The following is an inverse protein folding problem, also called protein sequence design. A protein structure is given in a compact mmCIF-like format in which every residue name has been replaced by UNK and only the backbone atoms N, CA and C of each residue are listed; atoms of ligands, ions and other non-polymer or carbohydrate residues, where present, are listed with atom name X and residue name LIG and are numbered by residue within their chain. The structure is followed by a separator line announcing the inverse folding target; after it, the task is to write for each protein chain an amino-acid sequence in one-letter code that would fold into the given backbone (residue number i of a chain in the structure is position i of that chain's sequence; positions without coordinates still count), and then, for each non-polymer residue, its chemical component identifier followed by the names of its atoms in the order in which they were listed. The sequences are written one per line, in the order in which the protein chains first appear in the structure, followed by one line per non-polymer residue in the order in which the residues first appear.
data_IF_159177256049
#
_entry.id   IF_159177256049
#
_cell.length_a   1.000
_cell.length_b   1.000
_cell.length_c   1.000
_cell.angle_alpha   90.00
_cell.angle_beta   90.00
_cell.angle_gamma   90.00
#
_symmetry.space_group_name_H-M   'P 1'
#
loop_
_entity.id
_entity.type
_entity.pdbx_description
1 polymer ?
#
# COMPACT_ATOMS: atom_id res chain seq x y z
N UNK A 1 16.08 10.42 16.10
CA UNK A 1 17.07 10.03 14.95
C UNK A 1 16.46 8.85 14.49
N UNK A 2 15.97 8.85 12.73
CA UNK A 2 15.06 8.08 12.16
C UNK A 2 16.34 7.28 11.61
N UNK A 3 17.59 7.28 11.35
CA UNK A 3 18.56 6.25 10.56
C UNK A 3 18.72 5.16 10.81
N UNK A 4 18.15 4.72 12.32
CA UNK A 4 18.50 3.13 12.67
C UNK A 4 16.74 2.27 11.53
N UNK A 5 15.36 2.94 12.10
CA UNK A 5 14.51 2.52 11.30
C UNK A 5 14.67 2.92 9.52
N UNK A 6 15.01 3.63 9.33
CA UNK A 6 15.63 3.83 7.83
C UNK A 6 15.97 3.22 7.28
N UNK A 7 17.79 2.27 8.04
CA UNK A 7 18.73 1.29 7.79
C UNK A 7 18.17 0.20 7.88
N UNK A 8 16.66 0.16 8.83
CA UNK A 8 16.14 -1.00 8.99
C UNK A 8 15.25 -1.14 7.62
N UNK A 9 14.16 -0.28 7.57
CA UNK A 9 13.04 -0.63 6.52
C UNK A 9 14.05 -0.24 5.24
N UNK A 10 14.98 -0.41 4.92
CA UNK A 10 15.67 -0.69 3.34
C UNK A 10 16.29 -1.94 3.40
N UNK A 11 17.23 -2.53 4.33
CA UNK A 11 17.27 -3.86 4.92
C UNK A 11 16.07 -5.07 4.32
N UNK A 12 15.00 -4.57 5.00
CA UNK A 12 13.43 -5.11 4.68
C UNK A 12 13.21 -5.17 3.11
N UNK A 13 13.30 -4.15 2.75
CA UNK A 13 13.20 -3.58 1.23
C UNK A 13 13.90 -5.01 0.32
N UNK A 14 14.74 -4.79 0.48
CA UNK A 14 15.91 -5.70 -0.16
C UNK A 14 15.53 -7.46 0.15
N UNK A 15 15.53 -7.52 1.75
CA UNK A 15 14.63 -9.04 2.17
C UNK A 15 13.75 -9.47 1.51
N UNK A 16 12.74 -8.76 1.18
CA UNK A 16 11.15 -8.85 0.26
C UNK A 16 12.04 -8.88 -0.94
N UNK A 17 12.64 -8.58 -1.54
CA UNK A 17 13.11 -8.48 -2.92
C UNK A 17 12.16 -7.13 -3.81
N UNK A 18 11.99 -6.14 -2.94
CA UNK A 18 11.09 -4.99 -3.87
C UNK A 18 12.10 -4.00 -4.33
N UNK A 19 13.29 -4.12 -3.58
CA UNK A 19 14.51 -3.31 -4.45
C UNK A 19 15.31 -4.52 -4.21
N UNK A 20 16.57 -4.14 -5.51
CA UNK A 20 18.00 -4.68 -5.07
C UNK A 20 19.08 -3.62 -4.34
N UNK A 21 20.53 -4.26 -4.12
CA UNK A 21 21.67 -3.62 -3.49
C UNK A 21 21.88 -2.38 -3.67
N UNK A 22 21.62 -2.13 -5.53
CA UNK A 22 21.85 -1.23 -6.26
C UNK A 22 20.72 -0.24 -6.15
N UNK A 23 19.56 -0.37 -5.53
CA UNK A 23 18.51 0.71 -5.50
C UNK A 23 18.45 1.41 -4.61
N UNK A 24 19.38 0.66 -3.17
CA UNK A 24 19.60 1.43 -1.62
C UNK A 24 19.43 2.58 -1.91
N UNK A 25 20.33 2.77 -2.35
CA UNK A 25 20.54 4.74 -2.14
C UNK A 25 19.36 5.71 -2.82
N UNK A 26 19.14 5.16 -3.84
CA UNK A 26 18.34 5.79 -4.74
C UNK A 26 16.97 5.75 -4.04
N UNK A 27 16.24 4.23 -3.19
CA UNK A 27 14.83 4.56 -2.55
C UNK A 27 15.45 5.18 -1.51
N UNK A 28 16.58 5.22 -0.47
CA UNK A 28 16.77 6.02 0.66
C UNK A 28 16.42 7.51 0.45
N UNK A 29 17.10 8.09 -0.97
CA UNK A 29 17.06 9.43 -1.07
C UNK A 29 15.68 10.01 -1.51
N UNK A 30 14.43 9.20 -2.15
CA UNK A 30 13.42 9.26 -2.51
C UNK A 30 12.15 9.17 -1.12
N UNK A 31 12.55 8.31 -0.26
CA UNK A 31 11.90 8.40 1.15
C UNK A 31 12.73 9.84 1.76
N UNK A 32 14.20 10.45 2.45
CA UNK A 32 14.55 11.26 2.83
C UNK A 32 13.34 13.20 2.03
N UNK A 33 13.15 12.34 0.81
CA UNK A 33 12.50 13.56 -0.19
C UNK A 33 11.23 13.52 0.64
N UNK A 34 10.73 12.43 0.49
CA UNK A 34 9.15 12.35 1.30
C UNK A 34 9.04 12.70 2.52
N UNK A 35 10.10 12.13 3.38
CA UNK A 35 9.85 13.03 4.88
C UNK A 35 10.54 14.40 4.96
N UNK A 36 11.05 14.82 3.74
CA UNK A 36 11.87 16.43 3.80
C UNK A 36 12.87 16.61 4.98
N UNK A 37 13.75 15.39 4.95
CA UNK A 37 15.00 15.72 5.44
C UNK A 37 16.19 15.66 4.45
N UNK A 38 16.58 16.83 5.25
CA UNK A 38 18.14 17.13 4.40
C UNK A 38 19.60 16.84 4.77
N UNK A 39 19.74 16.82 5.97
CA UNK A 39 20.86 15.76 7.01
C UNK A 39 20.46 14.01 7.18
N UNK A 40 21.26 13.37 7.15
CA UNK A 40 21.26 11.92 6.98
C UNK A 40 22.91 11.58 7.65
N UNK A 41 22.41 10.80 8.47
CA UNK A 41 23.96 10.19 9.02
C UNK A 41 24.08 8.64 8.66
N UNK A 42 24.64 8.35 7.70
CA UNK A 42 24.49 6.85 7.05
C UNK A 42 25.92 6.28 8.19
N UNK A 43 26.17 6.56 9.07
CA UNK A 43 26.87 6.03 9.62
C UNK A 43 26.13 5.55 11.08
N UNK A 44 24.68 6.33 11.43
CA UNK A 44 24.13 5.48 12.06
C UNK A 44 22.94 5.01 12.08
N UNK A 45 23.07 4.14 10.70
CA UNK A 45 21.99 3.61 9.90
C UNK A 45 21.99 2.12 10.85
N UNK A 46 20.79 1.69 11.27
CA UNK A 46 20.53 0.34 11.78
C UNK A 46 20.56 -0.99 10.80
N UNK A 47 20.75 -2.24 11.69
CA UNK A 47 20.34 -3.19 10.69
C UNK A 47 19.10 -3.31 11.48
N UNK A 48 18.00 -3.59 10.16
CA UNK A 48 16.79 -4.60 10.71
C UNK A 48 16.82 -5.82 10.54
N UNK A 49 15.57 -6.71 11.25
CA UNK A 49 15.36 -7.84 11.24
C UNK A 49 14.69 -8.49 10.01
N UNK A 50 14.94 -9.22 9.34
CA UNK A 50 14.49 -9.38 8.02
C UNK A 50 12.46 -9.77 8.16
N UNK A 51 12.43 -10.14 9.35
CA UNK A 51 11.71 -10.60 10.29
C UNK A 51 10.46 -9.44 10.71
N UNK A 52 10.70 -8.27 11.17
CA UNK A 52 10.22 -7.24 12.00
C UNK A 52 9.02 -6.71 10.85
N UNK A 53 7.78 -6.61 11.51
CA UNK A 53 6.90 -6.16 10.36
C UNK A 53 7.60 -4.95 10.08
N UNK A 54 6.65 -4.29 8.53
CA UNK A 54 6.46 -3.29 7.87
C UNK A 54 6.16 -2.49 8.64
N UNK A 55 4.73 -2.68 9.52
CA UNK A 55 4.32 -1.34 10.48
C UNK A 55 5.13 -0.98 11.48
N UNK A 56 6.11 -1.73 11.95
CA UNK A 56 6.45 -1.60 13.19
C UNK A 56 8.16 -0.78 12.81
N UNK A 57 8.66 -1.04 11.44
CA UNK A 57 9.63 -0.29 10.39
C UNK A 57 8.96 1.61 10.35
N UNK A 58 7.85 1.40 9.99
CA UNK A 58 7.52 2.75 9.72
C UNK A 58 7.30 3.14 10.81
N UNK A 59 6.62 2.94 11.71
CA UNK A 59 6.35 3.96 12.99
C UNK A 59 6.98 5.09 13.70
N UNK A 60 8.57 4.79 13.67
CA UNK A 60 9.47 5.92 14.13
C UNK A 60 9.86 6.82 12.91
N UNK A 61 9.44 6.80 11.63
CA UNK A 61 9.60 7.42 10.78
C UNK A 61 8.94 8.56 10.47
N UNK A 62 7.56 7.75 11.02
CA UNK A 62 6.04 8.70 10.89
C UNK A 62 6.17 9.28 12.16
N UNK A 63 6.39 9.01 13.35
CA UNK A 63 6.71 9.66 14.66
C UNK A 63 7.67 10.67 14.68
N UNK A 64 8.59 10.49 13.46
CA UNK A 64 9.36 11.61 13.63
C UNK A 64 8.58 12.94 11.94
N UNK A 65 8.36 12.11 11.74
CA UNK A 65 7.51 13.01 10.86
C UNK A 65 5.86 13.97 10.95
N UNK A 66 5.30 13.35 12.12
CA UNK A 66 4.22 14.36 13.13
C UNK A 66 4.99 15.28 14.38
N UNK A 67 6.14 14.66 14.56
CA UNK A 67 6.54 15.57 15.46
C UNK A 67 6.95 16.63 15.03
N UNK A 68 7.75 16.43 13.45
CA UNK A 68 8.13 17.80 13.10
C UNK A 68 7.23 18.33 12.27
N UNK A 69 6.01 18.15 12.16
CA UNK A 69 4.49 19.12 11.88
C UNK A 69 4.41 18.55 10.55
N UNK A 70 4.40 17.54 9.87
CA UNK A 70 4.46 17.08 8.49
C UNK A 70 3.18 16.28 8.21
N UNK A 71 2.78 15.56 9.89
CA UNK A 71 1.61 14.59 9.73
C UNK A 71 0.92 15.47 10.61
N UNK A 72 -0.52 16.56 9.98
CA UNK A 72 -1.06 17.58 10.47
C UNK A 72 -2.42 17.66 10.44
N UNK A 73 -3.63 17.20 10.92
CA UNK A 73 -3.29 16.24 12.35
C UNK A 73 -2.79 15.16 12.34
N UNK A 74 -2.39 14.55 13.77
CA UNK A 74 -1.66 13.19 13.70
C UNK A 74 -3.36 12.87 13.63
N UNK A 75 -3.73 11.93 12.75
CA UNK A 75 -4.91 11.15 12.94
C UNK A 75 -4.06 9.66 12.10
N UNK A 76 -4.78 8.78 12.02
CA UNK A 76 -4.35 7.43 11.68
C UNK A 76 -4.60 7.78 10.43
N UNK A 77 -5.37 8.45 9.17
CA UNK A 77 -5.75 8.77 7.98
C UNK A 77 -4.74 9.67 7.67
N UNK A 78 -4.06 10.24 8.36
CA UNK A 78 -3.00 11.16 7.97
C UNK A 78 -1.40 10.41 7.81
N UNK A 79 -1.33 9.77 8.94
CA UNK A 79 -0.79 8.60 8.50
C UNK A 79 -0.24 7.93 8.18
N UNK A 80 -1.73 7.46 7.19
CA UNK A 80 -2.02 6.43 6.22
C UNK A 80 -1.33 7.09 4.90
N UNK A 81 -1.81 8.18 5.03
CA UNK A 81 -1.10 8.63 3.68
C UNK A 81 0.85 8.65 3.69
N UNK A 82 1.00 9.03 4.45
CA UNK A 82 2.49 9.12 4.56
C UNK A 82 2.92 7.84 4.59
N UNK A 83 2.55 6.11 5.29
CA UNK A 83 2.73 5.47 4.92
C UNK A 83 3.13 4.91 3.74
N UNK A 84 2.50 5.14 3.37
CA UNK A 84 1.85 4.43 1.04
C UNK A 84 2.97 5.44 0.33
N UNK A 85 3.12 6.76 1.31
CA UNK A 85 3.98 7.64 0.44
C UNK A 85 5.44 7.06 0.82
N UNK A 86 6.43 6.35 1.81
CA UNK A 86 7.10 5.75 1.92
C UNK A 86 6.98 4.44 1.34
N UNK A 87 6.32 4.16 1.57
CA UNK A 87 6.33 2.48 0.74
C UNK A 87 6.35 2.41 -0.72
N UNK A 88 5.62 3.64 -1.28
CA UNK A 88 5.49 3.95 -2.81
C UNK A 88 7.15 3.92 -3.35
N UNK A 89 8.08 4.50 -2.30
CA UNK A 89 10.02 4.72 -3.19
C UNK A 89 10.28 3.04 -2.84
N UNK A 90 9.63 2.01 -2.51
CA UNK A 90 9.84 0.81 -2.95
C UNK A 90 9.53 -0.14 -4.32
N UNK A 91 8.05 0.58 -4.67
CA UNK A 91 7.95 0.13 -5.68
C UNK A 91 8.19 0.54 -7.37
N UNK A 92 8.36 -0.44 -7.79
CA UNK A 92 8.76 -0.06 -9.87
C UNK A 92 7.53 0.96 -10.23
N UNK A 93 8.08 1.97 -11.46
CA UNK A 93 6.84 2.31 -12.57
C UNK A 93 6.19 0.90 -12.74
N UNK A 94 4.88 1.79 -12.90
CA UNK A 94 3.58 0.45 -13.72
C UNK A 94 4.50 -0.21 -14.80
N UNK A 95 4.82 0.47 -15.85
CA UNK A 95 5.35 -0.31 -16.92
C UNK A 95 6.36 -2.01 -16.36
N UNK A 96 7.67 -2.22 -15.28
CA UNK A 96 8.37 -2.51 -15.09
C UNK A 96 8.19 -3.77 -14.23
N UNK A 97 6.77 -3.51 -13.46
CA UNK A 97 6.05 -4.46 -12.47
C UNK A 97 5.08 -5.03 -13.76
N UNK A 98 4.54 -4.76 -14.53
CA UNK A 98 3.65 -5.02 -15.73
C UNK A 98 4.34 -6.36 -16.56
N UNK A 99 5.81 -5.81 -17.09
CA UNK A 99 6.87 -6.48 -17.70
C UNK A 99 7.07 -7.72 -16.98
N UNK A 100 7.38 -7.60 -15.77
CA UNK A 100 7.52 -8.72 -15.28
C UNK A 100 6.93 -9.91 -14.69
N UNK A 101 5.36 -9.52 -14.72
CA UNK A 101 4.56 -9.81 -14.22
C UNK A 101 3.76 -10.78 -15.73
N UNK A 102 4.29 -10.47 -16.82
CA UNK A 102 3.57 -11.08 -18.20
C UNK A 102 5.21 -11.99 -18.55
N UNK A 103 6.46 -11.68 -18.30
CA UNK A 103 7.00 -12.35 -18.57
C UNK A 103 7.29 -13.61 -17.43
N UNK A 104 6.78 -13.35 -16.24
CA UNK A 104 6.84 -14.59 -15.25
C UNK A 104 5.66 -15.46 -15.94
N UNK A 105 4.50 -15.02 -15.97
CA UNK A 105 3.38 -15.08 -16.46
C UNK A 105 3.44 -16.57 -17.55
N UNK A 106 4.36 -15.93 -18.93
CA UNK A 106 4.92 -16.89 -19.43
C UNK A 106 5.35 -17.80 -19.63
N UNK A 107 6.09 -18.20 -18.25
CA UNK A 107 6.79 -19.32 -18.14
C UNK A 107 6.16 -19.66 -16.63
N UNK A 108 5.50 -19.45 -15.81
CA UNK A 108 5.08 -19.95 -14.83
C UNK A 108 3.33 -18.99 -14.22
N UNK A 109 2.43 -19.26 -14.76
CA UNK A 109 1.31 -18.24 -14.04
C UNK A 109 1.26 -18.35 -12.71
N UNK A 110 1.30 -19.24 -11.84
CA UNK A 110 1.18 -19.09 -10.49
C UNK A 110 2.76 -18.65 -10.09
N UNK A 111 3.58 -18.28 -10.42
CA UNK A 111 5.03 -17.73 -10.23
C UNK A 111 4.57 -15.90 -10.70
N UNK A 112 3.60 -16.12 -11.56
CA UNK A 112 3.68 -14.27 -11.53
C UNK A 112 2.70 -13.86 -11.04
N UNK A 113 1.31 -14.60 -10.51
CA UNK A 113 0.21 -14.22 -9.12
C UNK A 113 1.31 -14.36 -7.69
N UNK A 114 1.62 -15.31 -7.57
CA UNK A 114 2.49 -15.19 -6.04
C UNK A 114 3.40 -14.02 -5.90
N UNK A 115 4.32 -13.77 -6.79
CA UNK A 115 5.30 -12.79 -6.73
C UNK A 115 4.72 -11.37 -6.95
N UNK A 116 3.45 -11.31 -8.08
CA UNK A 116 2.66 -9.76 -7.42
C UNK A 116 1.85 -10.19 -6.05
N UNK A 117 1.57 -11.04 -5.63
CA UNK A 117 0.32 -10.95 -4.05
C UNK A 117 1.98 -10.76 -3.16
N UNK A 118 2.86 -11.15 -3.11
CA UNK A 118 4.36 -11.23 -2.76
C UNK A 118 4.30 -9.66 -2.20
N UNK A 119 4.72 -8.72 -3.67
CA UNK A 119 4.90 -7.03 -3.88
C UNK A 119 3.95 -6.65 -3.19
N UNK A 120 2.59 -6.35 -3.14
CA UNK A 120 1.27 -6.47 -2.55
C UNK A 120 1.53 -6.36 -1.56
N UNK A 121 1.69 -7.81 -0.57
CA UNK A 121 1.79 -7.20 0.83
C UNK A 121 3.41 -7.04 1.18
N UNK A 122 4.30 -7.34 0.70
CA UNK A 122 5.31 -6.68 1.06
C UNK A 122 5.63 -4.84 1.02
N UNK A 123 4.96 -4.40 0.18
CA UNK A 123 4.92 -2.69 0.12
C UNK A 123 3.87 -2.37 0.61
N UNK A 124 3.20 -2.98 1.73
CA UNK A 124 2.51 -2.92 2.64
C UNK A 124 0.85 -2.02 2.00
N UNK A 125 0.64 -2.58 0.74
CA UNK A 125 -0.50 -2.20 -0.01
C UNK A 125 -1.38 -3.17 0.31
N UNK A 126 -1.53 -4.25 0.94
CA UNK A 126 -1.92 -5.45 1.28
C UNK A 126 -2.29 -5.18 2.78
N UNK A 127 -1.89 -4.37 3.58
CA UNK A 127 -1.91 -4.24 5.14
C UNK A 127 -2.26 -5.02 5.97
N UNK A 128 -1.60 -6.43 6.09
CA UNK A 128 -1.69 -7.64 6.81
C UNK A 128 -1.70 -7.48 8.03
N UNK A 129 -0.91 -6.71 8.64
CA UNK A 129 -0.65 -6.47 9.73
C UNK A 129 -1.98 -5.48 10.73
N UNK A 130 -2.99 -5.20 9.61
CA UNK A 130 -4.30 -4.72 10.31
C UNK A 130 -5.19 -6.17 9.57
N UNK A 131 -5.19 -6.84 8.87
CA UNK A 131 -5.78 -7.60 8.31
C UNK A 131 -6.45 -9.02 9.13
N UNK A 132 -5.25 -9.65 9.72
CA UNK A 132 -4.87 -10.47 10.68
C UNK A 132 -5.23 -10.19 12.24
N UNK A 133 -5.48 -9.28 12.42
CA UNK A 133 -6.30 -8.50 13.51
C UNK A 133 -7.86 -9.33 13.41
N UNK A 134 -8.26 -9.43 11.94
CA UNK A 134 -9.83 -10.04 11.86
C UNK A 134 -10.51 -11.13 12.92
N UNK A 135 -11.72 -10.58 13.22
CA UNK A 135 -11.91 -11.56 13.84
C UNK A 135 -13.25 -12.33 13.03
N UNK A 136 -12.85 -13.48 12.70
CA UNK A 136 -13.42 -14.70 12.14
C UNK A 136 -14.38 -16.06 12.95
N UNK A 137 -14.94 -16.22 12.34
CA UNK A 137 -15.77 -17.35 12.67
C UNK A 137 -16.87 -17.90 11.81
N UNK A 138 -17.00 -19.20 12.05
CA UNK A 138 -18.20 -20.12 11.16
C UNK A 138 -19.47 -20.67 12.10
N UNK A 139 -20.22 -20.08 11.60
CA UNK A 139 -22.05 -20.80 11.84
C UNK A 139 -22.34 -21.53 11.03
N UNK A 140 -22.87 -22.60 11.61
CA UNK A 140 -23.63 -23.86 10.68
C UNK A 140 -25.12 -23.17 10.84
N UNK A 141 -25.45 -23.25 9.52
CA UNK A 141 -26.68 -22.85 9.75
C UNK A 141 -27.64 -23.55 8.39
N UNK A 142 -28.90 -23.93 8.29
CA UNK A 142 -29.99 -24.74 7.66
C UNK A 142 -29.44 -24.88 6.24
N UNK A 143 -28.54 -23.73 5.54
CA UNK A 143 -28.04 -23.45 4.29
C UNK A 143 -26.65 -23.96 4.07
N UNK A 144 -25.76 -24.67 5.08
CA UNK A 144 -24.40 -24.66 5.03
C UNK A 144 -23.69 -24.04 6.00
N UNK A 145 -22.39 -24.42 5.84
CA UNK A 145 -21.56 -23.02 6.74
C UNK A 145 -21.33 -21.76 6.60
N UNK A 146 -21.95 -21.05 7.69
CA UNK A 146 -21.64 -19.55 7.73
C UNK A 146 -20.37 -18.92 7.71
N UNK A 147 -19.65 -18.43 7.11
CA UNK A 147 -18.38 -17.35 7.68
C UNK A 147 -19.03 -15.82 7.93
N UNK A 148 -18.77 -15.79 9.10
CA UNK A 148 -18.90 -14.44 9.70
C UNK A 148 -17.14 -13.62 9.90
N UNK A 149 -17.35 -12.64 9.38
CA UNK A 149 -16.00 -11.76 9.82
C UNK A 149 -16.35 -10.26 10.20
N UNK A 150 -15.45 -10.20 11.33
CA UNK A 150 -15.40 -8.41 11.63
C UNK A 150 -14.17 -7.67 11.03
N UNK A 151 -13.99 -6.86 9.87
CA UNK A 151 -13.28 -6.18 9.83
C UNK A 151 -12.61 -5.27 10.66
N UNK A 152 -11.61 -4.96 11.66
CA UNK A 152 -10.74 -4.03 12.46
C UNK A 152 -9.81 -3.30 11.54
N UNK A 153 -9.43 -3.68 10.46
CA UNK A 153 -8.22 -2.95 9.47
C UNK A 153 -8.89 -1.83 9.27
N UNK A 154 -10.48 -1.21 9.33
CA UNK A 154 -10.89 0.08 8.54
C UNK A 154 -11.12 0.58 9.92
N UNK A 155 -10.39 1.84 10.28
CA UNK A 155 -10.27 2.37 11.51
C UNK A 155 -11.48 3.41 11.17
N UNK A 156 -12.39 3.88 12.28
CA UNK A 156 -13.12 4.66 12.16
C UNK A 156 -12.74 6.28 11.49
N UNK A 157 -13.32 7.32 11.07
CA UNK A 157 -12.71 8.29 10.63
C UNK A 157 -12.71 9.12 11.79
N UNK A 158 -11.52 9.05 11.92
CA UNK A 158 -10.93 10.78 13.24
C UNK A 158 -12.16 11.78 12.98
N UNK A 159 -12.98 12.23 14.25
CA UNK A 159 -13.70 13.55 13.71
C UNK A 159 -12.76 14.94 13.47
N UNK A 160 -11.26 14.94 13.25
CA UNK A 160 -10.85 15.97 12.95
C UNK A 160 -10.63 15.93 11.65
N UNK A 161 -10.61 14.47 11.19
CA UNK A 161 -10.99 14.22 9.43
C UNK A 161 -11.79 14.45 8.51
N UNK A 162 -13.58 13.99 9.61
CA UNK A 162 -14.36 14.42 9.10
C UNK A 162 -14.80 15.85 9.17
N UNK A 163 -14.44 16.57 10.43
CA UNK A 163 -14.36 18.60 10.11
C UNK A 163 -13.15 18.81 8.88
N UNK A 164 -12.41 18.72 8.54
CA UNK A 164 -11.60 19.14 7.64
C UNK A 164 -12.32 18.28 5.67
N UNK A 165 -12.95 17.25 6.08
CA UNK A 165 -13.56 16.70 4.54
C UNK A 165 -14.85 17.65 4.87
N UNK A 166 -15.17 18.17 5.50
CA UNK A 166 -16.61 18.94 5.53
C UNK A 166 -17.05 19.86 4.84
N UNK A 167 -15.71 20.84 4.75
CA UNK A 167 -15.35 22.32 3.99
C UNK A 167 -14.90 21.85 2.53
N UNK A 168 -14.36 20.46 1.74
CA UNK A 168 -13.44 20.74 0.34
C UNK A 168 -14.37 19.95 -0.23
N UNK A 169 -14.90 20.72 -1.62
CA UNK A 169 -15.49 20.52 -3.17
C UNK A 169 -14.66 19.55 -3.13
N UNK A 170 -15.32 18.40 -2.94
CA UNK A 170 -14.87 16.46 -3.65
C UNK A 170 -13.83 17.27 -4.75
N UNK A 171 -12.88 16.79 -4.55
CA UNK A 171 -11.44 16.29 -5.50
C UNK A 171 -12.50 15.50 -6.91
N UNK A 172 -12.76 16.11 -7.96
CA UNK A 172 -12.74 15.09 -8.64
C UNK A 172 -11.79 13.89 -9.39
N UNK A 173 -10.70 14.01 -9.03
CA UNK A 173 -9.36 13.12 -9.77
C UNK A 173 -8.73 12.20 -7.99
N UNK A 174 -8.87 10.98 -7.91
CA UNK A 174 -9.46 10.40 -9.23
C UNK A 174 -11.05 10.19 -8.63
N UNK A 175 -11.76 9.96 -9.88
CA UNK A 175 -13.45 9.93 -9.68
C UNK A 175 -14.30 8.72 -8.44
N UNK A 176 -12.88 7.78 -8.59
CA UNK A 176 -13.43 6.68 -7.72
C UNK A 176 -12.61 6.03 -6.90
N UNK A 177 -12.79 5.00 -5.68
CA UNK A 177 -11.42 4.38 -5.45
C UNK A 177 -10.89 2.98 -6.56
N UNK A 178 -11.93 2.93 -7.59
CA UNK A 178 -11.34 1.98 -8.73
C UNK A 178 -11.30 2.37 -9.74
N UNK A 179 -10.88 3.59 -10.08
CA UNK A 179 -10.22 3.94 -11.22
C UNK A 179 -8.57 4.19 -11.64
N UNK A 180 -8.20 3.72 -12.60
CA UNK A 180 -6.74 2.99 -12.83
C UNK A 180 -5.79 4.35 -12.85
N UNK A 181 -6.17 5.87 -12.42
CA UNK A 181 -6.16 6.98 -12.23
C UNK A 181 -5.37 6.62 -10.63
N UNK A 182 -5.87 6.05 -9.65
CA UNK A 182 -5.69 6.01 -8.68
C UNK A 182 -3.84 5.19 -8.52
N UNK A 183 -3.22 4.42 -9.47
CA UNK A 183 -2.03 4.11 -9.38
C UNK A 183 -0.99 5.58 -9.33
N UNK A 184 -0.56 4.87 -8.12
CA UNK A 184 0.40 6.33 -7.84
C UNK A 184 0.04 7.44 -7.33
N UNK A 185 -1.32 7.39 -6.91
CA UNK A 185 -1.79 8.64 -6.20
C UNK A 185 -1.60 9.10 -4.99
N UNK A 186 -0.84 10.25 -4.61
CA UNK A 186 -0.92 10.85 -3.27
C UNK A 186 -2.07 10.62 -2.23
N UNK A 187 -3.38 10.59 -2.60
CA UNK A 187 -4.34 10.57 -1.67
C UNK A 187 -4.44 11.91 -0.53
N UNK A 188 -5.78 11.78 0.01
CA UNK A 188 -5.49 13.08 0.64
C UNK A 188 -6.64 12.75 1.69
N UNK A 189 -7.65 13.66 2.50
CA UNK A 189 -7.99 13.12 3.72
C UNK A 189 -9.29 12.14 3.20
N UNK A 190 -10.00 12.82 2.06
CA UNK A 190 -11.42 11.75 2.14
C UNK A 190 -10.93 10.89 1.16
N UNK A 191 -9.92 10.37 0.41
CA UNK A 191 -9.30 9.48 -0.73
C UNK A 191 -7.95 9.08 -0.83
N UNK A 192 -8.02 7.60 -0.08
CA UNK A 192 -6.75 6.78 0.52
C UNK A 192 -5.52 7.38 -0.70
N UNK A 193 -4.79 7.13 -0.03
CA UNK A 193 -3.47 6.95 -1.00
C UNK A 193 -3.00 5.55 -1.52
N UNK A 194 -1.87 5.49 -2.85
CA UNK A 194 -2.06 4.55 -3.63
C UNK A 194 -0.21 4.56 -4.41
N UNK A 195 0.16 5.10 -3.88
CA UNK A 195 1.69 5.14 -4.40
C UNK A 195 2.48 4.49 -4.57
N UNK A 196 2.19 2.97 -3.59
CA UNK A 196 2.30 1.54 -3.56
C UNK A 196 1.42 0.22 -4.48
N UNK A 197 0.13 0.82 -5.17
CA UNK A 197 -0.33 0.26 -5.74
C UNK A 197 0.57 0.27 -6.76
N UNK A 198 0.01 -1.21 -7.64
CA UNK A 198 0.34 -1.41 -9.09
C UNK A 198 -0.75 -2.20 -9.90
N UNK A 199 -1.04 -1.75 -10.74
CA UNK A 199 -2.28 -2.16 -11.43
C UNK A 199 -1.52 -3.61 -12.92
N UNK A 200 -2.31 -4.34 -13.23
CA UNK A 200 -1.45 -5.46 -14.43
C UNK A 200 -3.10 -5.64 -14.93
N UNK A 201 -2.42 -4.94 -16.40
CA UNK A 201 -3.50 -4.48 -17.50
C UNK A 201 -4.32 -5.89 -18.44
N UNK A 202 -5.35 -5.79 -18.48
CA UNK A 202 -6.04 -7.24 -19.05
C UNK A 202 -6.28 -6.56 -19.69
N UNK A 203 -6.78 -7.86 -21.10
CA UNK A 203 -7.81 -8.05 -22.06
C UNK A 203 -8.70 -8.64 -22.39
N UNK A 204 -10.06 -8.08 -21.62
CA UNK A 204 -11.67 -8.78 -21.48
C UNK A 204 -12.65 -8.65 -22.57
N UNK A 205 -13.27 -9.51 -23.18
CA UNK A 205 -13.94 -9.46 -24.38
C UNK A 205 -13.45 -8.28 -25.39
N UNK A 206 -11.94 -7.55 -25.88
CA UNK A 206 -11.70 -6.83 -26.35
C UNK A 206 -11.45 -5.36 -26.05
N UNK A 207 -11.85 -5.40 -24.83
CA UNK A 207 -11.59 -3.66 -24.03
C UNK A 207 -10.47 -4.10 -22.66
N UNK A 208 -9.44 -2.86 -22.59
CA UNK A 208 -8.93 -2.81 -21.69
C UNK A 208 -9.17 -2.97 -19.89
N UNK A 209 -8.78 -3.74 -19.53
CA UNK A 209 -8.80 -3.80 -18.00
C UNK A 209 -7.87 -3.58 -17.46
N UNK A 210 -7.86 -3.83 -15.94
CA UNK A 210 -6.77 -3.90 -15.00
C UNK A 210 -7.30 -4.62 -13.90
N UNK A 211 -6.32 -5.86 -13.28
CA UNK A 211 -6.21 -6.50 -12.35
C UNK A 211 -5.53 -5.83 -10.79
N UNK A 212 -6.23 -6.04 -9.72
CA UNK A 212 -5.37 -5.42 -8.60
C UNK A 212 -5.57 -6.61 -7.52
N UNK A 213 -4.63 -6.49 -6.10
CA UNK A 213 -5.06 -7.28 -5.57
C UNK A 213 -6.04 -6.41 -4.51
N UNK A 214 -7.14 -6.82 -3.46
CA UNK A 214 -7.97 -6.00 -2.26
C UNK A 214 -7.35 -5.62 -1.10
N UNK A 215 -6.80 -4.44 -0.80
CA UNK A 215 -5.90 -3.96 0.32
C UNK A 215 -7.05 -4.35 1.71
N UNK A 216 -8.37 -4.62 1.73
CA UNK A 216 -8.86 -4.99 2.99
C UNK A 216 -9.12 -6.62 3.06
N UNK A 217 -8.04 -7.48 2.14
CA UNK A 217 -8.39 -9.20 2.26
C UNK A 217 -9.83 -9.36 2.98
N UNK A 218 -10.62 -9.57 2.99
CA UNK A 218 -11.52 -11.01 2.88
C UNK A 218 -11.62 -12.56 2.40
N UNK A 219 -10.80 -12.95 1.80
CA UNK A 219 -10.56 -13.80 1.68
C UNK A 219 -8.76 -14.14 1.32
N UNK A 220 -8.03 -15.34 1.20
CA UNK A 220 -7.05 -15.33 0.78
C UNK A 220 -6.64 -15.05 -0.75
N UNK A 221 -6.02 -14.44 -1.35
CA UNK A 221 -5.55 -13.47 -2.47
C UNK A 221 -6.75 -13.00 -3.24
N UNK A 222 -7.71 -11.82 -2.32
CA UNK A 222 -8.79 -11.57 -2.74
C UNK A 222 -8.27 -10.84 -4.03
N UNK A 223 -8.50 -10.70 -5.40
CA UNK A 223 -8.36 -9.56 -6.58
C UNK A 223 -9.33 -8.71 -7.01
N UNK A 224 -9.61 -8.17 -7.59
CA UNK A 224 -11.16 -6.91 -8.29
C UNK A 224 -10.22 -7.27 -9.45
N UNK A 225 -11.12 -7.02 -11.14
CA UNK A 225 -10.67 -6.85 -12.24
C UNK A 225 -11.61 -5.41 -12.35
N UNK A 226 -11.04 -4.59 -12.61
CA UNK A 226 -11.84 -3.09 -13.10
C UNK A 226 -11.39 -2.45 -14.42
N UNK A 227 -12.82 -2.01 -14.84
CA UNK A 227 -12.24 -1.79 -16.03
C UNK A 227 -11.56 -0.27 -16.24
N UNK A 228 -10.88 0.20 -17.35
CA UNK A 228 -9.98 1.05 -17.46
C UNK A 228 -11.14 2.40 -17.73
N UNK A 229 -11.97 2.74 -17.63
CA UNK A 229 -12.99 3.81 -18.47
C UNK A 229 -13.93 3.14 -17.42
N UNK A 230 -14.10 4.44 -16.31
CA UNK A 230 -15.30 5.23 -15.14
C UNK A 230 -16.60 4.54 -15.96
N UNK A 231 -17.18 3.66 -15.61
CA UNK A 231 -18.88 3.53 -15.74
C UNK A 231 -19.76 3.47 -14.90
N UNK A 232 -20.72 4.97 -14.76
CA UNK A 232 -21.86 4.64 -13.23
C UNK A 232 -22.22 2.98 -13.63
N UNK A 233 -22.75 2.54 -12.45
CA UNK A 233 -23.71 1.21 -12.40
C UNK A 233 -24.77 1.48 -12.52
N UNK A 234 -25.39 1.21 -13.03
CA UNK A 234 -27.55 1.04 -13.45
C UNK A 234 -27.90 0.43 -12.54
#
# INVERSE_FOLDING_TARGET
MIEPALGALLDYGQAQGLIVARDRVYVRNRILEVLRIDDYDLAAEGRGDPATQVDELLAPLLDDAAARGLITPDTVTQRDLWDTAIMGCFVPPPSVVEQAFWSDYRHDPVRATHGYHHQAVASNYIRVGRTDRNISWQQATDYGVMDMTINVSKPEKDPRDIAAAAGSSGAGYPQCLLCPQNEGYRGRTDHPARQNLRLIGLELAGEPWFLQYSPYRYYNEHCIVLSDEHRPMR
#
